data_IF_525879375478
#
_entry.id   IF_525879375478
#
_cell.length_a   1.000
_cell.length_b   1.000
_cell.length_c   1.000
_cell.angle_alpha   90.00
_cell.angle_beta   90.00
_cell.angle_gamma   90.00
#
_symmetry.space_group_name_H-M   'P 1'
#
loop_
_entity.id
_entity.type
_entity.pdbx_description
1 polymer ?
#
# COMPACT_ATOMS: atom_id res chain seq x y z
N UNK A 1 9.38 -16.50 -16.35
CA UNK A 1 9.55 -15.72 -15.71
C UNK A 1 8.97 -15.08 -14.60
N UNK A 2 9.43 -15.24 -12.94
CA UNK A 2 8.22 -14.77 -12.07
C UNK A 2 9.07 -13.32 -11.67
N UNK A 3 8.04 -12.60 -11.89
CA UNK A 3 7.88 -10.64 -11.37
C UNK A 3 6.82 -10.99 -10.28
N UNK A 4 6.67 -9.04 -10.23
CA UNK A 4 5.41 -8.60 -9.53
C UNK A 4 4.15 -8.08 -10.85
N UNK A 5 4.75 -8.82 -11.72
CA UNK A 5 3.69 -8.40 -13.22
C UNK A 5 2.73 -9.44 -13.01
N UNK A 6 1.27 -9.54 -13.05
CA UNK A 6 0.10 -10.20 -12.97
C UNK A 6 -0.30 -11.18 -13.99
N UNK A 7 1.02 -10.21 -15.21
CA UNK A 7 1.17 -10.91 -16.70
C UNK A 7 2.38 -12.15 -16.84
N UNK A 8 3.15 -12.33 -15.38
CA UNK A 8 4.19 -13.30 -15.35
C UNK A 8 3.46 -14.84 -15.50
N UNK A 9 4.77 -15.89 -15.85
CA UNK A 9 4.45 -17.27 -15.88
C UNK A 9 4.13 -17.39 -14.17
N UNK A 10 4.55 -16.85 -13.03
CA UNK A 10 4.31 -17.24 -11.47
C UNK A 10 4.34 -15.33 -11.12
N UNK A 11 3.49 -14.66 -10.96
CA UNK A 11 3.08 -13.52 -10.19
C UNK A 11 3.16 -13.70 -8.64
N UNK A 12 4.50 -12.66 -8.32
CA UNK A 12 4.88 -12.31 -7.16
C UNK A 12 4.73 -11.14 -6.44
N UNK A 13 2.81 -11.20 -6.17
CA UNK A 13 2.42 -9.84 -5.52
C UNK A 13 3.04 -9.34 -4.14
N UNK A 14 2.98 -8.65 -4.16
CA UNK A 14 3.34 -8.11 -2.41
C UNK A 14 2.66 -8.55 -0.95
N UNK A 15 1.02 -8.67 -2.01
CA UNK A 15 -0.17 -9.28 -1.34
C UNK A 15 0.20 -10.67 -0.77
N UNK A 16 -0.36 -11.33 0.61
CA UNK A 16 -0.95 -12.50 0.70
C UNK A 16 -1.32 -12.59 1.82
N UNK A 17 -2.33 -13.18 1.70
CA UNK A 17 -3.78 -13.88 2.60
C UNK A 17 -3.09 -14.28 3.90
N UNK A 18 -1.82 -14.76 3.68
CA UNK A 18 -1.12 -15.26 5.24
C UNK A 18 -0.26 -13.96 6.00
N UNK A 19 0.17 -13.07 5.21
CA UNK A 19 0.45 -11.85 5.87
C UNK A 19 -0.33 -10.71 6.14
N UNK A 20 -1.84 -10.50 5.38
CA UNK A 20 -2.01 -9.46 5.93
C UNK A 20 -3.78 -9.35 5.73
N UNK A 21 -3.98 -8.72 7.15
CA UNK A 21 -5.53 -8.48 6.76
C UNK A 21 -6.39 -7.29 7.27
N UNK A 22 -6.63 -7.17 5.68
CA UNK A 22 -6.99 -6.02 5.28
C UNK A 22 -9.09 -5.92 5.24
N UNK A 23 -9.53 -6.43 5.81
CA UNK A 23 -10.73 -6.11 6.05
C UNK A 23 -10.48 -6.17 7.78
N UNK A 24 -10.02 -5.90 7.93
CA UNK A 24 -9.86 -5.94 10.00
C UNK A 24 -10.46 -4.68 10.43
N UNK A 25 -11.47 -3.93 11.47
CA UNK A 25 -11.47 -2.66 11.79
C UNK A 25 -10.16 -1.74 11.26
N UNK A 26 -11.21 -0.59 11.29
CA UNK A 26 -10.07 0.35 11.08
C UNK A 26 -9.77 1.36 12.11
N UNK A 27 -8.79 2.12 12.07
CA UNK A 27 -8.92 2.76 13.24
C UNK A 27 -9.76 4.25 13.35
N UNK A 28 -10.54 4.78 14.12
CA UNK A 28 -11.24 5.98 14.16
C UNK A 28 -10.70 7.10 14.11
N UNK A 29 -10.93 8.10 13.11
CA UNK A 29 -10.46 9.12 13.58
C UNK A 29 -10.33 10.01 14.65
N UNK A 30 -11.59 9.67 15.06
CA UNK A 30 -11.46 10.74 16.53
C UNK A 30 -10.70 10.03 17.45
N UNK A 31 -10.40 8.59 18.06
CA UNK A 31 -9.73 8.20 18.54
C UNK A 31 -7.94 7.85 18.40
N UNK A 32 -7.82 8.55 17.21
CA UNK A 32 -6.02 8.45 16.69
C UNK A 32 -5.24 9.41 17.35
N UNK A 33 -3.99 9.15 18.06
CA UNK A 33 -2.99 9.71 18.81
C UNK A 33 -2.97 10.63 18.08
N UNK A 34 -2.39 10.44 16.24
CA UNK A 34 -1.92 11.28 15.72
C UNK A 34 -2.50 11.71 14.65
N UNK A 35 -3.72 12.80 14.18
CA UNK A 35 -4.72 13.35 13.32
C UNK A 35 -3.75 13.92 12.31
N UNK A 36 -2.63 13.42 11.71
CA UNK A 36 -1.71 13.56 10.76
C UNK A 36 -1.29 12.76 9.76
N UNK A 37 -0.30 12.92 9.27
CA UNK A 37 0.41 11.82 8.07
C UNK A 37 1.87 11.49 8.50
N UNK A 38 2.12 10.12 8.46
CA UNK A 38 3.58 9.80 8.81
C UNK A 38 3.95 9.22 7.49
N UNK A 39 5.24 9.07 6.98
CA UNK A 39 6.08 9.03 6.31
C UNK A 39 7.63 7.99 6.68
N UNK A 40 7.43 6.56 6.17
CA UNK A 40 8.35 5.42 6.73
C UNK A 40 8.92 5.29 5.41
N UNK A 41 10.42 5.35 5.17
CA UNK A 41 11.01 5.20 4.30
C UNK A 41 12.51 4.73 4.52
N UNK A 42 13.51 3.95 4.11
CA UNK A 42 15.07 3.84 4.23
C UNK A 42 15.56 4.02 2.85
N UNK A 43 14.82 3.33 2.27
CA UNK A 43 15.35 3.57 0.55
C UNK A 43 15.07 4.95 -0.02
N UNK A 44 16.17 6.08 0.29
CA UNK A 44 16.00 7.06 -0.08
C UNK A 44 16.53 7.68 -1.40
N UNK A 45 16.68 8.70 -2.24
CA UNK A 45 16.84 9.09 -3.78
C UNK A 45 15.88 8.22 -4.50
N UNK A 46 14.59 8.23 -4.20
CA UNK A 46 13.82 7.38 -5.23
C UNK A 46 14.25 7.97 -6.51
N UNK A 47 13.41 6.83 -7.55
CA UNK A 47 13.64 6.96 -9.07
C UNK A 47 12.65 7.90 -9.83
N UNK A 48 11.65 7.91 -8.71
CA UNK A 48 10.20 8.93 -9.09
C UNK A 48 9.72 9.81 -7.49
N UNK A 49 10.84 10.79 -7.66
CA UNK A 49 11.12 11.88 -6.72
C UNK A 49 9.99 12.26 -5.54
N UNK A 50 9.65 10.86 -5.00
CA UNK A 50 8.59 10.90 -3.67
C UNK A 50 8.86 11.69 -2.89
N UNK A 51 10.89 11.60 -2.68
CA UNK A 51 11.15 12.32 -1.30
C UNK A 51 10.46 14.24 -1.91
N UNK A 52 10.74 14.60 -3.03
CA UNK A 52 9.98 15.96 -3.30
C UNK A 52 8.96 16.30 -2.95
N UNK A 53 7.92 14.98 -3.46
CA UNK A 53 6.55 15.15 -3.28
C UNK A 53 5.98 14.89 -1.87
N UNK A 54 7.11 14.14 -0.59
CA UNK A 54 6.74 14.36 0.68
C UNK A 54 6.92 15.62 1.25
N UNK A 55 8.12 16.49 0.69
CA UNK A 55 8.42 18.27 1.09
C UNK A 55 7.97 18.73 0.99
N UNK A 56 7.17 18.97 -0.79
CA UNK A 56 6.16 19.94 -0.62
C UNK A 56 5.28 19.52 0.08
N UNK A 57 4.93 18.11 0.15
CA UNK A 57 3.66 18.09 1.29
C UNK A 57 3.67 18.38 2.98
N UNK A 58 4.80 18.33 3.07
CA UNK A 58 5.21 18.83 4.83
C UNK A 58 4.90 20.23 4.89
N UNK A 59 5.16 21.39 4.07
CA UNK A 59 4.90 22.42 3.66
C UNK A 59 3.48 22.85 3.72
N UNK A 60 1.91 21.82 3.30
CA UNK A 60 0.76 21.94 3.36
C UNK A 60 0.02 21.30 4.00
N UNK A 61 0.62 20.43 5.00
CA UNK A 61 -0.02 19.23 5.55
C UNK A 61 0.91 18.96 6.70
N UNK A 62 0.34 18.84 8.41
CA UNK A 62 1.29 17.81 9.37
C UNK A 62 1.82 16.31 9.12
N UNK A 63 2.93 16.54 8.34
CA UNK A 63 3.57 14.76 7.61
C UNK A 63 4.93 14.59 8.59
N UNK A 64 4.99 13.37 9.51
CA UNK A 64 6.26 13.12 9.81
C UNK A 64 6.55 12.29 9.23
N UNK A 65 8.19 12.67 8.54
CA UNK A 65 8.99 11.26 8.46
C UNK A 65 9.54 10.88 9.63
N UNK A 66 9.44 9.68 9.52
CA UNK A 66 10.00 9.11 11.30
C UNK A 66 11.32 7.76 10.91
N UNK A 67 11.86 7.69 9.29
CA UNK A 67 12.89 7.11 9.34
C UNK A 67 13.73 8.03 8.35
N UNK A 68 14.71 7.13 7.62
CA UNK A 68 15.93 7.68 7.43
C UNK A 68 16.06 8.73 6.50
N UNK A 69 14.88 8.51 5.39
CA UNK A 69 14.21 9.88 4.45
C UNK A 69 13.70 11.25 5.09
N UNK A 70 14.38 12.11 5.17
CA UNK A 70 13.79 13.27 5.72
C UNK A 70 14.06 13.63 6.47
N UNK A 71 13.36 12.89 7.38
CA UNK A 71 13.82 12.20 8.79
C UNK A 71 13.11 13.53 10.22
N UNK A 72 12.49 14.59 9.65
CA UNK A 72 12.17 15.85 10.45
C UNK A 72 11.17 15.29 11.83
N UNK A 73 11.13 14.21 12.62
CA UNK A 73 10.30 13.74 13.34
C UNK A 73 11.12 12.19 13.96
N UNK A 74 11.02 11.44 15.22
CA UNK A 74 11.61 10.70 15.56
C UNK A 74 10.53 9.47 15.39
N UNK A 75 10.71 8.42 15.74
CA UNK A 75 9.33 7.62 15.51
C UNK A 75 8.53 7.72 17.53
N UNK A 76 7.92 7.84 17.33
CA UNK A 76 7.00 7.99 18.47
C UNK A 76 6.53 6.50 19.55
N UNK A 77 7.44 6.69 20.82
CA UNK A 77 7.03 5.38 22.08
C UNK A 77 8.14 5.13 21.97
N UNK A 78 7.99 3.25 22.08
CA UNK A 78 8.87 2.28 22.15
C UNK A 78 8.89 1.73 20.63
N UNK A 79 10.25 0.88 20.50
CA UNK A 79 10.13 0.57 19.00
C UNK A 79 9.41 -0.63 18.94
N UNK A 80 8.13 -0.53 17.99
CA UNK A 80 7.35 -1.83 17.91
C UNK A 80 7.38 -2.10 16.28
N UNK A 81 6.79 -2.96 15.96
CA UNK A 81 6.12 -3.51 14.71
C UNK A 81 6.46 -2.00 13.62
N UNK A 82 6.21 -1.95 12.52
CA UNK A 82 6.07 -0.74 11.43
C UNK A 82 4.41 -1.21 11.44
N UNK A 83 3.68 -1.71 11.86
CA UNK A 83 2.20 -1.68 11.84
C UNK A 83 2.10 -1.18 12.67
N UNK A 84 2.11 -1.11 14.20
CA UNK A 84 1.62 -0.39 15.33
C UNK A 84 2.17 0.63 15.23
N UNK A 85 3.45 1.27 14.57
CA UNK A 85 3.57 2.47 14.59
C UNK A 85 2.62 3.40 13.48
N UNK A 86 2.51 2.52 12.46
CA UNK A 86 1.31 3.34 11.65
C UNK A 86 0.08 3.39 12.20
N UNK A 87 -0.51 2.40 12.75
CA UNK A 87 -1.73 2.44 13.95
C UNK A 87 -1.78 3.42 14.35
N UNK A 88 -0.38 4.43 14.63
CA UNK A 88 -0.51 5.90 15.67
C UNK A 88 -1.20 7.25 15.02
N UNK A 89 -0.89 7.21 13.74
CA UNK A 89 -1.54 7.80 12.40
C UNK A 89 -2.84 7.83 11.84
N UNK A 90 -3.44 9.06 11.35
CA UNK A 90 -4.66 9.02 10.97
C UNK A 90 -4.44 8.85 9.15
N UNK A 91 -3.12 9.20 8.66
CA UNK A 91 -2.69 8.96 7.01
C UNK A 91 -1.48 7.96 7.40
N UNK A 92 -1.03 7.40 5.86
CA UNK A 92 0.31 6.98 6.28
C UNK A 92 0.67 6.84 4.44
N UNK A 93 1.55 7.73 3.82
CA UNK A 93 2.08 8.26 2.91
C UNK A 93 2.85 6.76 2.73
N UNK A 94 1.82 6.72 1.50
CA UNK A 94 2.34 4.51 0.92
C UNK A 94 3.12 4.72 0.00
N UNK A 95 4.19 6.20 -0.31
CA UNK A 95 4.72 5.88 -1.53
C UNK A 95 5.83 5.04 -2.23
N UNK A 96 5.67 4.74 -2.91
CA UNK A 96 6.70 3.96 -3.95
C UNK A 96 8.25 4.47 -4.65
N UNK A 97 9.05 3.49 -4.61
CA UNK A 97 10.47 4.70 -4.63
C UNK A 97 10.25 4.47 -6.40
N UNK A 98 9.29 4.23 -7.28
CA UNK A 98 9.06 3.89 -8.39
C UNK A 98 7.68 3.79 -8.91
N UNK A 99 7.46 4.34 -10.40
CA UNK A 99 6.32 4.50 -10.64
C UNK A 99 6.55 3.10 -11.96
N UNK A 100 5.92 1.96 -11.64
CA UNK A 100 5.70 0.80 -12.47
C UNK A 100 4.66 -0.21 -12.28
N UNK A 101 3.94 -0.35 -13.30
CA UNK A 101 2.96 -1.25 -13.07
C UNK A 101 3.08 -2.59 -12.51
N UNK A 102 2.04 -2.96 -11.56
CA UNK A 102 2.23 -4.00 -10.28
C UNK A 102 2.98 -3.75 -9.35
N UNK A 103 3.68 -3.29 -9.24
CA UNK A 103 4.96 -2.47 -8.42
C UNK A 103 4.22 -1.99 -6.79
N UNK A 104 3.19 -2.82 -6.52
CA UNK A 104 2.74 -2.43 -5.34
C UNK A 104 2.74 -3.45 -3.93
N UNK A 105 3.37 -2.45 -3.49
CA UNK A 105 4.47 -3.21 -2.05
C UNK A 105 3.89 -3.37 -0.55
N UNK A 106 4.53 -3.75 0.02
CA UNK A 106 4.33 -3.95 1.75
C UNK A 106 3.76 -2.58 2.19
N UNK A 107 4.04 -1.16 1.56
CA UNK A 107 3.53 0.51 1.87
C UNK A 107 2.01 0.15 2.15
N UNK A 108 1.48 -0.70 0.71
CA UNK A 108 0.01 -0.35 0.66
C UNK A 108 -0.51 -1.43 1.80
N UNK A 109 0.00 -2.73 1.53
CA UNK A 109 -0.85 -3.68 2.09
C UNK A 109 -0.69 -3.69 3.70
N UNK A 110 0.58 -2.95 4.32
CA UNK A 110 0.84 -2.73 5.62
C UNK A 110 0.11 -1.36 6.45
N UNK A 111 -0.66 -0.47 5.03
CA UNK A 111 -1.28 0.64 5.96
C UNK A 111 -2.88 0.21 5.88
N UNK A 112 -3.38 -0.76 4.88
CA UNK A 112 -4.53 -0.82 5.06
C UNK A 112 -4.56 -2.34 6.25
N UNK A 113 -3.44 -3.65 6.29
CA UNK A 113 -3.46 -3.63 7.63
C UNK A 113 -3.12 -2.89 8.48
N UNK A 114 -2.41 -1.65 8.73
CA UNK A 114 -2.63 -1.06 10.08
C UNK A 114 -4.09 -0.35 10.55
N UNK A 115 -4.95 -0.49 9.20
CA UNK A 115 -6.51 -0.16 9.10
C UNK A 115 -6.47 1.42 9.24
N UNK A 116 -5.30 1.79 8.96
CA UNK A 116 -5.13 3.62 8.25
C UNK A 116 -5.68 3.75 6.75
N UNK A 117 -5.81 4.88 6.26
CA UNK A 117 -5.76 5.42 5.37
C UNK A 117 -4.80 5.43 4.10
N UNK A 118 -4.07 4.96 3.30
CA UNK A 118 -3.13 5.22 2.77
C UNK A 118 -3.25 6.32 1.42
N UNK A 119 -2.12 7.10 1.55
CA UNK A 119 -1.80 7.90 0.51
C UNK A 119 -0.70 7.57 -0.14
N UNK A 120 -1.67 6.96 -1.41
CA UNK A 120 -0.63 6.09 -2.56
C UNK A 120 0.41 7.30 -3.84
N UNK A 121 1.08 6.65 -3.76
CA UNK A 121 1.84 7.17 -4.80
C UNK A 121 3.18 5.87 -5.50
N UNK A 122 2.95 5.73 -6.10
CA UNK A 122 3.64 3.89 -7.14
C UNK A 122 2.99 3.77 -8.24
N UNK A 123 2.42 2.66 -8.56
CA UNK A 123 2.13 2.04 -9.97
C UNK A 123 0.77 2.74 -10.30
N UNK A 124 0.74 2.88 -11.57
CA UNK A 124 0.07 3.28 -12.34
C UNK A 124 -1.32 2.83 -12.52
N UNK A 125 -1.63 1.35 -12.36
CA UNK A 125 -2.16 0.91 -12.37
C UNK A 125 -2.89 0.32 -11.25
N UNK A 126 -2.73 0.99 -10.13
CA UNK A 126 -2.69 0.62 -8.36
C UNK A 126 -4.41 0.32 -8.13
N UNK A 127 -5.50 0.62 -8.85
CA UNK A 127 -6.58 0.28 -8.88
C UNK A 127 -7.37 -0.95 -9.37
N UNK A 128 -6.12 -1.75 -9.82
CA UNK A 128 -6.14 -3.22 -10.10
C UNK A 128 -5.94 -3.99 -8.74
N UNK A 129 -5.54 -3.22 -7.87
CA UNK A 129 -4.49 -4.25 -6.63
C UNK A 129 -5.29 -3.73 -5.30
N UNK A 130 -5.44 -2.36 -4.59
CA UNK A 130 -6.23 -1.90 -3.75
C UNK A 130 -7.65 -1.92 -4.00
N UNK A 131 -8.45 -2.43 -3.20
CA UNK A 131 -9.82 -2.55 -3.02
C UNK A 131 -10.42 -1.22 -3.40
N UNK A 132 -11.20 -1.22 -4.35
CA UNK A 132 -12.32 0.23 -4.75
C UNK A 132 -12.34 1.02 -3.57
N UNK A 133 -12.04 2.25 -3.56
CA UNK A 133 -12.31 3.84 -2.81
C UNK A 133 -11.52 3.28 -1.19
N UNK A 134 -10.39 2.67 -1.15
CA UNK A 134 -9.50 2.06 -0.04
C UNK A 134 -8.38 3.50 0.51
N UNK A 135 -8.13 3.78 -0.66
CA UNK A 135 -6.93 5.01 -0.93
C UNK A 135 -7.41 6.06 -1.23
N UNK A 136 -6.52 6.92 -0.81
CA UNK A 136 -6.47 8.20 -2.10
C UNK A 136 -5.00 8.27 -2.98
N UNK A 137 -5.41 8.37 -4.00
CA UNK A 137 -4.46 7.82 -4.89
C UNK A 137 -4.15 9.30 -5.92
N UNK A 138 -2.28 9.73 -5.13
CA UNK A 138 -1.86 11.43 -5.47
C UNK A 138 -2.20 11.27 -6.91
N UNK A 139 -1.97 10.38 -8.02
CA UNK A 139 -2.01 10.64 -9.41
C UNK A 139 -3.96 11.44 -10.01
N UNK A 140 -4.52 11.11 -8.79
CA UNK A 140 -5.97 11.87 -9.06
C UNK A 140 -6.44 12.85 -8.81
N UNK A 141 -4.92 13.99 -8.44
CA UNK A 141 -4.37 15.23 -8.25
C UNK A 141 -4.41 16.14 -8.83
N UNK A 142 -4.67 17.11 -9.91
CA UNK A 142 -3.76 18.16 -10.54
C UNK A 142 -2.72 18.62 -9.94
N UNK A 143 -2.08 19.00 -8.72
CA UNK A 143 -1.46 19.22 -7.98
C UNK A 143 -1.48 18.75 -6.68
N UNK A 144 0.03 18.89 -5.87
CA UNK A 144 0.69 19.05 -4.01
C UNK A 144 -0.49 19.73 -3.17
N UNK A 145 -1.13 21.22 -3.98
CA UNK A 145 -2.12 21.64 -2.94
C UNK A 145 -3.60 21.25 -3.21
N UNK A 146 -3.91 20.81 -4.39
CA UNK A 146 -5.31 20.14 -4.10
C UNK A 146 -5.04 18.66 -3.82
N UNK A 147 -3.69 18.02 -3.80
CA UNK A 147 -3.86 16.62 -2.68
C UNK A 147 -4.05 17.35 -1.37
N UNK A 148 -2.97 18.02 -0.96
CA UNK A 148 -3.05 18.89 0.39
C UNK A 148 -4.52 19.17 0.79
N UNK A 149 -5.02 20.21 0.40
CA UNK A 149 -6.38 20.57 0.37
C UNK A 149 -7.32 19.33 0.94
N UNK A 150 -8.15 18.45 0.22
CA UNK A 150 -8.29 17.01 0.36
C UNK A 150 -7.75 16.73 1.72
N UNK A 151 -6.42 15.59 1.68
CA UNK A 151 -6.31 15.57 2.75
C UNK A 151 -6.52 16.18 4.43
N UNK A 152 -6.44 17.63 4.34
CA UNK A 152 -7.28 18.34 5.15
C UNK A 152 -8.24 18.60 5.37
N UNK A 153 -9.50 18.23 4.40
CA UNK A 153 -10.42 18.11 4.62
C UNK A 153 -10.85 16.61 5.14
N UNK A 154 -10.23 15.64 4.44
CA UNK A 154 -10.29 14.42 4.99
C UNK A 154 -10.10 13.61 6.34
N UNK A 155 -8.66 14.60 7.62
CA UNK A 155 -8.62 14.42 8.35
C UNK A 155 -9.87 15.85 9.28
N UNK A 156 -10.44 16.58 8.83
CA UNK A 156 -11.46 17.44 9.75
C UNK A 156 -12.86 17.33 9.40
N UNK A 157 -12.93 15.96 8.81
CA UNK A 157 -14.52 15.56 8.70
C UNK A 157 -13.90 13.70 8.88
N UNK A 158 -15.10 13.45 9.72
CA UNK A 158 -14.93 11.96 10.60
C UNK A 158 -15.54 11.07 9.32
N UNK A 159 -16.83 11.75 8.81
CA UNK A 159 -17.62 10.99 8.15
C UNK A 159 -16.88 10.95 6.45
N UNK A 160 -15.89 11.65 6.50
CA UNK A 160 -15.42 11.91 4.76
C UNK A 160 -13.99 10.84 5.04
N UNK A 161 -13.44 10.41 5.82
CA UNK A 161 -12.68 10.13 6.84
C UNK A 161 -13.00 8.13 6.76
N UNK A 162 -14.10 8.10 7.31
CA UNK A 162 -14.55 6.46 7.26
C UNK A 162 -15.75 6.30 6.32
N UNK A 163 -16.05 6.78 5.36
CA UNK A 163 -15.87 6.36 4.10
C UNK A 163 -14.95 6.27 2.98
N UNK A 164 -13.76 6.38 3.58
CA UNK A 164 -12.46 5.38 2.66
C UNK A 164 -12.30 4.03 3.24
N UNK A 165 -13.12 3.61 4.76
CA UNK A 165 -13.18 2.83 5.36
C UNK A 165 -14.81 1.70 5.21
N UNK A 166 -15.61 2.04 4.12
CA UNK A 166 -16.48 1.16 4.18
C UNK A 166 -16.12 0.15 3.45
N UNK A 167 -15.65 -0.28 2.89
CA UNK A 167 -15.06 -1.22 1.92
C UNK A 167 -14.65 -2.78 2.56
N UNK A 168 -14.63 -1.90 3.92
CA UNK A 168 -13.83 -2.90 4.95
C UNK A 168 -15.17 -4.23 5.23
N UNK A 169 -16.13 -3.71 4.95
CA UNK A 169 -17.53 -4.38 5.74
C UNK A 169 -18.12 -4.85 4.98
N UNK A 170 -17.69 -5.13 3.74
CA UNK A 170 -18.76 -5.49 2.72
C UNK A 170 -17.96 -6.63 1.79
N UNK A 171 -18.54 -7.88 1.23
CA UNK A 171 -17.45 -8.58 0.31
C UNK A 171 -16.56 -7.86 -0.26
N UNK A 172 -15.40 -8.41 -0.82
CA UNK A 172 -14.64 -7.87 -1.36
C UNK A 172 -14.91 -8.01 -3.34
N UNK A 173 -14.91 -7.23 -4.01
CA UNK A 173 -15.49 -7.48 -5.42
C UNK A 173 -14.94 -8.58 -6.10
N UNK A 174 -15.40 -9.64 -7.23
CA UNK A 174 -14.98 -10.90 -7.15
C UNK A 174 -14.09 -11.31 -8.51
N UNK A 175 -13.99 -10.02 -8.64
CA UNK A 175 -12.25 -9.64 -9.80
C UNK A 175 -11.18 -9.40 -8.64
N UNK A 176 -11.60 -9.04 -7.84
CA UNK A 176 -9.84 -8.53 -6.74
C UNK A 176 -9.50 -10.20 -6.05
N UNK A 177 -11.02 -10.62 -5.26
CA UNK A 177 -11.07 -11.93 -4.89
C UNK A 177 -9.85 -12.75 -6.12
N UNK A 178 -10.95 -13.16 -7.32
CA UNK A 178 -9.99 -14.28 -8.09
C UNK A 178 -8.80 -13.32 -8.59
N UNK A 179 -8.30 -12.27 -8.66
CA UNK A 179 -7.03 -11.40 -8.45
C UNK A 179 -5.81 -12.32 -7.39
N UNK A 180 -6.08 -12.33 -6.26
CA UNK A 180 -5.67 -12.48 -5.09
C UNK A 180 -5.74 -14.10 -4.79
N UNK A 181 -6.28 -14.71 -5.35
CA UNK A 181 -6.75 -16.18 -5.21
C UNK A 181 -5.19 -16.97 -4.65
N UNK A 182 -4.35 -16.98 -5.71
CA UNK A 182 -3.45 -17.31 -5.99
C UNK A 182 -2.06 -16.98 -5.04
N UNK A 183 -2.43 -15.87 -4.29
CA UNK A 183 -1.48 -15.90 -2.91
C UNK A 183 -2.03 -16.42 -1.66
N UNK A 184 -3.14 -17.25 -1.74
CA UNK A 184 -3.03 -18.11 -0.66
C UNK A 184 -2.13 -19.34 -0.66
N UNK A 185 -1.39 -19.45 -1.68
CA UNK A 185 -0.29 -20.76 -2.01
C UNK A 185 0.54 -19.42 -2.01
N UNK A 186 1.75 -19.83 -0.86
CA UNK A 186 3.12 -19.19 -1.09
C UNK A 186 3.92 -19.41 -1.92
N UNK A 187 4.81 -17.72 -2.65
CA UNK A 187 5.17 -17.74 -4.12
C UNK A 187 6.19 -19.24 -4.34
N UNK A 188 6.71 -19.62 -3.17
CA UNK A 188 8.21 -20.69 -3.71
C UNK A 188 7.32 -21.39 -4.23
N UNK A 189 6.30 -22.39 -3.43
CA UNK A 189 5.38 -23.45 -3.53
C UNK A 189 4.75 -23.21 -5.33
N UNK A 190 4.42 -22.20 -5.56
CA UNK A 190 3.92 -21.53 -6.90
C UNK A 190 5.03 -21.73 -8.32
N UNK A 191 6.22 -21.52 -7.33
CA UNK A 191 7.19 -21.00 -7.94
C UNK A 191 7.77 -22.76 -8.43
N UNK A 192 7.44 -23.69 -7.80
CA UNK A 192 8.00 -24.94 -7.95
C UNK A 192 7.01 -25.87 -8.88
N UNK A 193 5.75 -25.82 -8.13
CA UNK A 193 4.59 -26.42 -9.01
C UNK A 193 4.91 -26.05 -10.48
N UNK A 194 4.99 -24.62 -10.99
CA UNK A 194 5.20 -24.43 -12.04
C UNK A 194 6.83 -25.10 -12.82
N UNK A 195 7.75 -24.80 -12.06
CA UNK A 195 8.90 -25.52 -12.53
C UNK A 195 8.60 -27.17 -12.83
N UNK A 196 7.75 -27.42 -11.78
CA UNK A 196 7.64 -29.12 -12.18
C UNK A 196 6.68 -29.08 -13.13
N UNK A 197 5.70 -28.56 -13.38
CA UNK A 197 4.78 -28.58 -14.41
C UNK A 197 5.12 -28.52 -16.09
N UNK A 198 6.41 -27.40 -16.24
CA UNK A 198 7.39 -26.93 -17.16
C UNK A 198 8.18 -28.95 -17.53
N UNK A 199 8.92 -28.83 -16.42
CA UNK A 199 9.79 -30.18 -16.66
C UNK A 199 9.05 -31.49 -17.31
N UNK A 200 7.70 -31.31 -17.36
CA UNK A 200 7.05 -32.80 -17.43
C UNK A 200 6.27 -32.41 -19.01
N UNK A 201 6.24 -31.38 -19.38
CA UNK A 201 5.64 -30.93 -20.79
C UNK A 201 6.65 -30.96 -21.54
N UNK A 202 8.45 -30.72 -20.95
CA UNK A 202 9.68 -30.84 -22.38
C UNK A 202 9.91 -32.02 -22.05
N UNK A 203 9.46 -33.09 -21.26
CA UNK A 203 9.76 -34.72 -21.63
C UNK A 203 8.79 -34.97 -22.23
N UNK A 204 7.31 -34.62 -22.59
CA UNK A 204 6.20 -35.32 -23.16
C UNK A 204 5.98 -34.83 -24.69
N UNK A 205 7.14 -32.94 -24.81
CA UNK A 205 7.10 -32.74 -26.31
C UNK A 205 9.12 -33.21 -26.77
N UNK A 206 9.47 -33.77 -26.08
CA UNK A 206 10.87 -34.69 -26.34
C UNK A 206 11.04 -36.41 -26.91
N UNK A 207 9.74 -36.83 -26.54
CA UNK A 207 9.35 -38.28 -26.69
C UNK A 207 8.18 -38.20 -27.80
#
# INVERSE_FOLDING_TARGET
MSTTSFESDVPLPYFSYAEYVIQKPHIKLRDVERKKAVFVARNCLSKNDREGLVRSLMELLPVESVSSCLHNADVPGSRGSKVDLVRRYALYLAFENQNVDDYVTEKLWGALDAGVLPVYYGAPNVWQHAPPGSIVNVRDFPSTEALAAHLRAILANETLYESYHAWRYRPLPAWWVARFEITRTHSECRTCLWADARREQLRLAGA
#
